data_IF_662908556629
#
_entry.id   IF_662908556629
#
_cell.length_a   1.000
_cell.length_b   1.000
_cell.length_c   1.000
_cell.angle_alpha   90.00
_cell.angle_beta   90.00
_cell.angle_gamma   90.00
#
_symmetry.space_group_name_H-M   'P 1'
#
loop_
_entity.id
_entity.type
_entity.pdbx_description
1 polymer ?
#
# COMPACT_ATOMS: atom_id res chain seq x y z
N UNK A 1 17.22 9.62 32.40
CA UNK A 1 17.51 9.50 31.60
C UNK A 1 18.37 10.30 30.55
N UNK A 2 17.91 11.41 30.30
CA UNK A 2 18.47 12.66 29.94
C UNK A 2 19.87 13.08 30.87
N UNK A 3 19.03 13.36 32.59
CA UNK A 3 19.95 13.61 33.34
C UNK A 3 20.76 13.21 33.76
N UNK A 4 20.90 11.81 33.17
CA UNK A 4 22.14 11.07 34.03
C UNK A 4 22.88 10.54 32.90
N UNK A 5 22.59 10.86 31.78
CA UNK A 5 23.52 10.46 30.58
C UNK A 5 23.96 11.58 29.73
N UNK A 6 24.60 12.40 30.16
CA UNK A 6 25.18 14.22 29.65
C UNK A 6 25.62 13.82 28.51
N UNK A 7 26.74 13.04 28.17
CA UNK A 7 27.44 12.14 27.14
C UNK A 7 27.02 11.25 26.20
N UNK A 8 25.14 10.93 25.79
CA UNK A 8 25.50 9.80 24.79
C UNK A 8 25.95 10.08 23.46
N UNK A 9 26.05 8.74 22.91
CA UNK A 9 26.53 8.91 21.71
C UNK A 9 25.24 8.97 20.88
N UNK A 10 25.82 9.76 19.33
CA UNK A 10 24.92 9.76 18.47
C UNK A 10 25.41 9.28 17.56
N UNK A 11 23.99 8.71 16.71
CA UNK A 11 23.99 7.90 15.28
C UNK A 11 23.64 9.13 14.39
N UNK A 12 24.18 8.75 13.35
CA UNK A 12 23.78 9.80 12.40
C UNK A 12 23.45 8.81 10.56
N UNK A 13 21.92 8.65 10.62
CA UNK A 13 21.93 7.87 9.72
C UNK A 13 21.22 6.73 9.92
N UNK A 14 21.22 5.89 9.03
CA UNK A 14 20.47 4.08 9.25
C UNK A 14 21.37 3.51 10.21
N UNK A 15 20.84 3.14 10.83
CA UNK A 15 21.34 2.32 12.07
C UNK A 15 21.24 0.84 10.99
N UNK A 16 22.54 0.10 10.21
CA UNK A 16 22.19 -1.09 9.58
C UNK A 16 22.67 -2.01 10.50
N UNK A 17 21.40 -2.76 10.52
CA UNK A 17 21.86 -4.08 10.72
C UNK A 17 22.40 -5.18 10.08
N UNK A 18 23.26 -5.87 9.98
CA UNK A 18 24.54 -6.66 9.36
C UNK A 18 23.94 -7.90 9.10
N UNK A 19 23.13 -8.43 10.18
CA UNK A 19 22.64 -9.63 10.01
C UNK A 19 21.42 -9.56 9.88
N UNK A 20 20.91 -11.19 9.22
CA UNK A 20 19.42 -11.56 8.59
C UNK A 20 19.40 -11.13 7.30
N UNK A 21 20.51 -10.94 6.52
CA UNK A 21 20.10 -10.22 5.21
C UNK A 21 19.23 -10.92 4.10
N UNK A 22 19.28 -12.07 4.31
CA UNK A 22 18.47 -12.89 3.44
C UNK A 22 16.93 -12.53 3.71
N UNK A 23 16.65 -11.83 4.94
CA UNK A 23 15.30 -11.46 4.74
C UNK A 23 14.99 -11.01 3.58
N UNK A 24 16.01 -9.70 2.72
CA UNK A 24 15.50 -8.73 1.81
C UNK A 24 15.14 -9.33 0.76
N UNK A 25 15.52 -10.65 0.47
CA UNK A 25 15.27 -11.63 -0.52
C UNK A 25 14.10 -12.45 -0.75
N UNK A 26 13.78 -13.21 0.60
CA UNK A 26 13.50 -14.07 0.42
C UNK A 26 11.90 -13.91 0.08
N UNK A 27 10.80 -15.20 -0.01
CA UNK A 27 9.55 -15.06 -0.14
C UNK A 27 8.66 -13.81 -0.82
N UNK A 28 9.77 -13.81 -2.05
CA UNK A 28 9.56 -12.72 -3.12
C UNK A 28 8.06 -12.16 -2.94
N UNK A 29 7.20 -13.47 -3.36
CA UNK A 29 5.82 -13.01 -4.02
C UNK A 29 5.19 -12.42 -2.82
N UNK A 30 5.50 -12.42 -1.25
CA UNK A 30 4.98 -11.98 -0.18
C UNK A 30 5.22 -10.42 -0.35
N UNK A 31 7.03 -10.23 -1.14
CA UNK A 31 7.03 -8.69 -0.83
C UNK A 31 6.16 -8.11 -1.86
N UNK A 32 6.23 -8.46 -3.29
CA UNK A 32 5.33 -8.11 -4.06
C UNK A 32 4.09 -7.88 -4.09
N UNK A 33 3.21 -8.41 -3.37
CA UNK A 33 2.14 -8.49 -2.82
C UNK A 33 1.62 -7.41 -1.84
N UNK A 34 3.15 -6.58 -0.95
CA UNK A 34 2.89 -5.78 0.21
C UNK A 34 3.28 -4.78 -0.93
N UNK A 35 4.19 -4.43 -1.56
CA UNK A 35 4.64 -3.24 -2.20
C UNK A 35 2.93 -2.86 -3.18
N UNK A 36 2.65 -4.04 -3.84
CA UNK A 36 1.35 -3.64 -4.60
C UNK A 36 0.13 -3.04 -4.11
N UNK A 37 0.08 -3.62 -2.43
CA UNK A 37 -1.08 -3.33 -2.22
C UNK A 37 -0.97 -1.67 -1.42
N UNK A 38 0.43 -1.70 -0.81
CA UNK A 38 1.09 0.03 -0.53
C UNK A 38 0.56 1.19 -1.65
N UNK A 39 0.74 0.51 -3.09
CA UNK A 39 0.29 1.45 -4.28
C UNK A 39 -1.22 1.81 -3.93
N UNK A 40 -1.75 0.49 -4.16
CA UNK A 40 -3.63 0.67 -4.32
C UNK A 40 -3.70 1.14 -3.10
N UNK A 41 -3.32 0.97 -1.67
CA UNK A 41 -3.90 1.84 -0.70
C UNK A 41 -3.84 3.46 -0.56
N UNK A 42 -2.67 3.72 -1.56
CA UNK A 42 -2.25 5.21 -1.54
C UNK A 42 -3.20 5.21 -2.47
N UNK A 43 -3.44 4.85 -3.83
CA UNK A 43 -3.78 5.08 -5.07
C UNK A 43 -5.44 4.74 -4.83
N UNK A 44 -6.23 4.31 -3.52
CA UNK A 44 -7.47 4.08 -3.58
C UNK A 44 -8.17 5.39 -2.56
N UNK A 45 -6.88 5.78 -1.67
CA UNK A 45 -7.17 7.01 -0.60
C UNK A 45 -7.33 8.52 -1.93
N UNK A 46 -6.34 8.71 -2.54
CA UNK A 46 -6.58 9.95 -3.35
C UNK A 46 -7.56 9.75 -4.17
N UNK A 47 -7.54 8.73 -4.73
CA UNK A 47 -9.22 8.73 -5.76
C UNK A 47 -10.51 9.22 -5.11
N UNK A 48 -10.54 8.20 -4.04
CA UNK A 48 -11.95 8.17 -2.78
C UNK A 48 -12.06 9.36 -2.32
N UNK A 49 -11.13 10.26 -2.03
CA UNK A 49 -11.03 11.58 -1.45
C UNK A 49 -11.28 12.54 -2.26
N UNK A 50 -10.91 12.56 -3.35
CA UNK A 50 -10.95 13.57 -5.18
C UNK A 50 -12.30 13.39 -5.16
N UNK A 51 -12.80 12.25 -5.22
CA UNK A 51 -14.40 12.02 -5.68
C UNK A 51 -15.34 12.59 -4.56
N UNK A 52 -14.87 12.39 -3.16
CA UNK A 52 -15.68 12.78 -1.92
C UNK A 52 -15.80 14.23 -2.06
N UNK A 53 -14.49 14.89 -2.12
CA UNK A 53 -13.97 16.72 -2.87
C UNK A 53 -15.26 17.42 -3.68
N UNK A 54 -14.60 16.42 -4.73
CA UNK A 54 -15.61 17.09 -6.04
C UNK A 54 -16.61 17.06 -5.85
N UNK A 55 -17.40 15.62 -5.44
CA UNK A 55 -18.91 15.39 -6.02
C UNK A 55 -19.63 15.01 -4.72
N UNK A 56 -19.20 15.30 -3.67
CA UNK A 56 -19.78 14.55 -3.07
C UNK A 56 -20.04 13.19 -2.37
N UNK A 57 -19.55 11.96 -3.19
CA UNK A 57 -19.51 10.39 -2.98
C UNK A 57 -18.64 10.20 -1.89
N UNK A 58 -19.52 9.42 -1.15
CA UNK A 58 -19.23 8.67 0.01
C UNK A 58 -18.06 8.81 0.61
N UNK A 59 -16.95 8.82 1.10
CA UNK A 59 -15.69 8.36 1.80
C UNK A 59 -15.91 7.06 2.31
N UNK A 60 -14.80 5.87 2.02
CA UNK A 60 -15.32 4.75 2.29
C UNK A 60 -14.29 4.48 3.82
N UNK A 61 -14.45 4.94 4.26
CA UNK A 61 -13.73 4.97 5.85
C UNK A 61 -13.43 3.53 6.32
N UNK A 62 -14.36 3.49 7.05
CA UNK A 62 -14.64 2.22 7.46
C UNK A 62 -13.89 0.94 6.80
N UNK A 63 -14.28 0.85 5.34
CA UNK A 63 -13.37 0.22 4.54
C UNK A 63 -11.96 -0.20 4.70
N UNK A 64 -11.67 1.12 4.28
CA UNK A 64 -10.22 1.58 3.90
C UNK A 64 -9.43 1.14 5.39
N UNK A 65 -9.94 1.50 6.38
CA UNK A 65 -9.18 1.54 7.97
C UNK A 65 -8.82 -0.16 8.20
N UNK A 66 -10.20 -1.23 7.70
CA UNK A 66 -9.70 -2.62 7.78
C UNK A 66 -8.85 -2.90 7.15
N UNK A 67 -8.92 -2.56 5.44
CA UNK A 67 -7.61 -2.86 4.69
C UNK A 67 -6.53 -2.38 4.95
N UNK A 68 -6.29 -1.04 5.95
CA UNK A 68 -4.95 -1.07 6.38
C UNK A 68 -4.19 -1.63 7.67
N UNK A 69 -5.20 -2.00 8.25
CA UNK A 69 -5.01 -3.16 9.43
C UNK A 69 -5.10 -4.42 9.08
N UNK A 70 -5.06 -4.94 7.82
CA UNK A 70 -4.97 -6.14 7.44
C UNK A 70 -3.37 -6.06 6.32
N UNK A 71 -3.42 -5.06 5.72
CA UNK A 71 -1.61 -4.99 5.34
C UNK A 71 -0.88 -4.42 6.67
N UNK A 72 -1.38 -3.90 7.43
CA UNK A 72 0.25 -3.43 8.75
C UNK A 72 -0.02 -5.32 9.42
N UNK A 73 -0.59 -5.50 9.75
CA UNK A 73 -0.73 -6.74 10.15
C UNK A 73 0.49 -8.20 9.61
N UNK A 74 0.31 -8.00 8.14
CA UNK A 74 1.28 -8.71 7.09
C UNK A 74 2.32 -8.02 6.65
N UNK A 75 2.55 -7.07 7.64
CA UNK A 75 3.82 -6.14 7.31
C UNK A 75 4.96 -6.36 8.75
N UNK A 76 4.53 -7.12 9.57
CA UNK A 76 5.11 -7.95 10.67
C UNK A 76 6.45 -8.40 10.42
N UNK A 77 7.38 -7.94 11.36
CA UNK A 77 8.82 -8.67 11.05
C UNK A 77 9.43 -9.64 10.85
N UNK A 78 8.62 -10.67 11.11
CA UNK A 78 8.18 -12.37 10.45
C UNK A 78 8.01 -12.67 9.49
N UNK A 79 6.76 -11.97 9.29
CA UNK A 79 5.49 -12.01 7.74
C UNK A 79 6.85 -11.44 6.85
N UNK A 80 6.39 -10.06 6.39
CA UNK A 80 7.09 -9.41 5.11
C UNK A 80 8.73 -9.81 5.11
N UNK A 81 9.66 -9.87 6.25
CA UNK A 81 10.55 -10.46 6.42
C UNK A 81 10.81 -11.57 5.43
N UNK A 82 9.59 -12.58 5.70
CA UNK A 82 10.12 -14.17 5.17
C UNK A 82 10.49 -15.03 6.06
N UNK A 83 10.56 -14.69 7.40
CA UNK A 83 11.53 -15.73 8.39
C UNK A 83 10.20 -16.62 9.13
N UNK A 84 8.93 -16.90 8.86
CA UNK A 84 8.07 -16.93 9.58
C UNK A 84 7.72 -18.67 8.74
N UNK A 85 7.23 -19.88 9.07
CA UNK A 85 6.66 -20.96 8.54
C UNK A 85 5.88 -20.45 6.69
N UNK A 86 5.97 -22.15 6.57
CA UNK A 86 5.59 -21.62 5.09
C UNK A 86 4.22 -21.41 4.75
N UNK A 87 3.09 -21.68 5.95
CA UNK A 87 1.61 -21.75 5.96
C UNK A 87 1.38 -20.18 6.17
N UNK A 88 1.62 -19.13 6.93
CA UNK A 88 2.41 -18.26 7.16
C UNK A 88 2.25 -17.23 5.47
N UNK A 89 3.24 -17.33 4.75
CA UNK A 89 3.42 -16.77 3.22
C UNK A 89 2.33 -17.47 2.47
N UNK A 90 1.80 -18.51 2.46
CA UNK A 90 0.75 -19.23 1.85
C UNK A 90 -0.16 -18.23 1.88
N UNK A 91 -1.01 -17.61 3.30
CA UNK A 91 -2.17 -17.17 3.64
C UNK A 91 -2.01 -15.35 3.52
N UNK A 92 -0.32 -14.82 4.04
CA UNK A 92 -0.13 -13.58 3.89
C UNK A 92 -0.81 -13.26 1.91
N UNK A 93 0.23 -14.48 1.12
CA UNK A 93 -0.16 -14.11 -0.41
C UNK A 93 -1.68 -14.67 -1.06
N UNK A 94 -2.49 -15.19 -0.27
CA UNK A 94 -3.63 -14.57 -0.44
C UNK A 94 -4.54 -13.46 0.39
N UNK A 95 -4.07 -13.13 1.37
CA UNK A 95 -5.03 -12.16 1.98
C UNK A 95 -4.17 -10.50 0.73
N UNK A 96 -2.99 -10.64 0.38
CA UNK A 96 -2.64 -9.50 -0.45
C UNK A 96 -3.65 -9.38 -2.01
N UNK A 97 -3.72 -10.85 -2.48
CA UNK A 97 -4.50 -10.59 -3.84
C UNK A 97 -5.83 -10.35 -3.40
N UNK A 98 -6.87 -10.77 -2.26
CA UNK A 98 -8.07 -9.95 -1.87
C UNK A 98 -7.95 -8.16 -1.48
N UNK A 99 -6.89 -8.18 -0.69
CA UNK A 99 -6.76 -6.32 -0.70
C UNK A 99 -6.45 -5.69 -2.16
N UNK A 100 -6.10 -6.54 -3.13
CA UNK A 100 -5.86 -6.15 -4.49
C UNK A 100 -7.34 -5.90 -5.23
N UNK A 101 -7.84 -7.16 -5.12
CA UNK A 101 -9.43 -7.12 -5.77
C UNK A 101 -9.96 -6.17 -4.37
N UNK A 102 -10.03 -5.31 -3.24
CA UNK A 102 -10.95 -4.77 -2.57
C UNK A 102 -10.47 -2.83 -2.88
N UNK A 103 -9.19 -3.02 -3.05
CA UNK A 103 -8.91 -1.54 -3.40
C UNK A 103 -8.78 -1.53 -4.81
N UNK A 104 -9.05 -2.05 -5.71
CA UNK A 104 -9.61 -2.24 -6.94
C UNK A 104 -10.74 -1.42 -7.62
N UNK A 105 -11.54 -2.39 -6.57
CA UNK A 105 -12.92 -2.11 -6.52
C UNK A 105 -13.45 -0.45 -6.19
N UNK A 106 -12.74 -0.07 -5.23
CA UNK A 106 -12.87 0.91 -4.81
C UNK A 106 -12.33 2.03 -5.29
N UNK A 107 -10.90 1.77 -5.96
CA UNK A 107 -10.65 2.91 -6.80
C UNK A 107 -11.35 2.95 -8.61
N UNK A 108 -12.30 2.11 -8.74
CA UNK A 108 -13.22 1.60 -9.65
C UNK A 108 -14.58 2.57 -9.38
N UNK A 109 -15.04 2.55 -8.26
CA UNK A 109 -15.90 3.36 -8.16
C UNK A 109 -15.62 4.70 -7.54
N UNK A 110 -14.52 4.85 -7.10
CA UNK A 110 -14.66 6.59 -7.29
C UNK A 110 -13.87 7.37 -8.38
N UNK A 111 -13.32 6.34 -9.29
CA UNK A 111 -13.18 6.84 -10.90
C UNK A 111 -14.57 7.25 -11.33
N UNK A 112 -15.25 6.17 -11.42
CA UNK A 112 -16.70 6.25 -12.15
C UNK A 112 -17.47 7.60 -11.48
N UNK A 113 -17.78 7.87 -10.06
CA UNK A 113 -18.17 9.02 -9.47
C UNK A 113 -17.29 10.48 -10.43
N UNK A 114 -16.11 10.42 -10.74
CA UNK A 114 -15.15 11.09 -10.95
C UNK A 114 -15.16 11.33 -12.66
N UNK A 115 -15.54 10.64 -13.11
CA UNK A 115 -15.98 10.44 -14.83
C UNK A 115 -17.21 10.58 -15.40
N UNK A 116 -17.87 9.98 -14.09
CA UNK A 116 -19.86 10.47 -14.63
C UNK A 116 -20.08 10.21 -15.95
N UNK A 117 -21.23 10.17 -16.62
CA UNK A 117 -21.71 9.72 -17.44
C UNK A 117 -21.22 10.32 -19.03
N UNK A 118 -20.77 9.65 -19.89
CA UNK A 118 -20.14 9.70 -21.44
C UNK A 118 -19.76 8.47 -22.38
N UNK A 119 -19.82 9.14 -23.10
CA UNK A 119 -18.59 8.11 -24.45
C UNK A 119 -17.08 8.20 -24.19
N UNK A 120 -16.66 9.14 -23.91
CA UNK A 120 -15.27 9.97 -24.30
C UNK A 120 -14.86 9.05 -23.35
N UNK A 121 -13.34 8.16 -24.02
CA UNK A 121 -12.26 8.28 -22.99
C UNK A 121 -11.69 9.00 -22.13
N UNK A 122 -11.41 8.40 -20.51
CA UNK A 122 -10.75 9.28 -19.65
C UNK A 122 -9.52 8.39 -18.83
N UNK A 123 -8.23 8.93 -18.64
CA UNK A 123 -7.11 7.98 -18.28
C UNK A 123 -7.47 9.35 -16.65
N UNK A 124 -6.81 8.26 -15.76
CA UNK A 124 -6.43 9.10 -14.31
C UNK A 124 -4.97 8.68 -14.49
N UNK A 125 -4.08 9.81 -14.11
CA UNK A 125 -3.03 9.95 -13.72
C UNK A 125 -2.74 9.55 -12.09
N UNK A 126 -2.85 8.82 -11.39
CA UNK A 126 -2.12 8.70 -9.88
C UNK A 126 -1.03 9.26 -9.35
N UNK A 127 0.08 9.38 -10.27
CA UNK A 127 1.11 10.74 -9.88
C UNK A 127 1.24 11.80 -9.90
N UNK A 128 1.66 12.40 -8.44
CA UNK A 128 1.52 14.12 -8.53
C UNK A 128 2.43 14.88 -9.64
N UNK A 129 2.60 14.29 -10.63
CA UNK A 129 3.66 14.71 -12.05
C UNK A 129 2.68 14.49 -13.35
N UNK A 130 2.81 15.44 -14.07
CA UNK A 130 2.09 14.66 -15.48
C UNK A 130 3.34 13.57 -16.11
N UNK A 131 2.24 12.36 -16.76
CA UNK A 131 2.73 11.36 -16.95
C UNK A 131 2.53 11.11 -18.49
N UNK A 132 3.08 11.14 -19.14
CA UNK A 132 2.54 10.18 -20.59
C UNK A 132 3.03 9.40 -20.54
N UNK A 133 2.02 8.11 -22.02
CA UNK A 133 2.02 7.38 -21.86
C UNK A 133 1.69 6.69 -23.28
N UNK A 134 2.12 5.71 -23.90
CA UNK A 134 1.59 4.52 -24.55
C UNK A 134 0.38 3.40 -24.31
N UNK A 135 -1.03 3.61 -25.14
CA UNK A 135 -1.79 2.65 -24.32
C UNK A 135 -1.21 0.99 -24.54
N UNK A 136 -1.24 0.10 -23.81
CA UNK A 136 -1.16 -1.08 -24.29
C UNK A 136 -1.82 -1.51 -24.69
N UNK A 137 -1.45 -1.98 -26.46
CA UNK A 137 -2.27 -2.64 -27.48
C UNK A 137 -3.07 -3.59 -27.20
#
# INVERSE_FOLDING_TARGET
AEAEYPNAPVWVGELYLELHRATLTSQARTKQGNRRSEHLLREAELWAATAAVRTGFPYPYEELDRIWKTVLLHQFHDILPGSSIAWVHREARRTYERVAEELTGIIDAAQRALAGEGGTELVFNSAPHRRDGVPAG
#
